data_IF_187078294785
#
_entry.id   IF_187078294785
#
_cell.length_a   1.000
_cell.length_b   1.000
_cell.length_c   1.000
_cell.angle_alpha   90.00
_cell.angle_beta   90.00
_cell.angle_gamma   90.00
#
_symmetry.space_group_name_H-M   'P 1'
#
loop_
_entity.id
_entity.type
_entity.pdbx_description
1 polymer ?
#
# COMPACT_ATOMS: atom_id res chain seq x y z
N UNK A 1 4.06 7.76 19.26
CA UNK A 1 4.50 8.24 20.65
C UNK A 1 5.66 8.46 20.04
N UNK A 2 6.12 9.75 20.86
CA UNK A 2 7.70 10.12 20.30
C UNK A 2 9.08 9.64 21.45
N UNK A 3 8.76 8.92 22.16
CA UNK A 3 9.94 8.09 23.33
C UNK A 3 11.18 7.54 22.71
N UNK A 4 10.61 6.53 21.23
CA UNK A 4 12.06 5.86 20.78
C UNK A 4 11.60 4.80 22.03
N UNK A 5 10.76 4.32 22.28
CA UNK A 5 11.38 2.91 23.36
C UNK A 5 10.19 1.87 22.59
N UNK A 6 10.19 1.01 23.02
CA UNK A 6 8.86 -0.14 22.56
C UNK A 6 8.17 -0.10 23.95
N UNK A 7 7.30 0.86 23.93
CA UNK A 7 5.96 0.83 24.69
C UNK A 7 4.80 2.11 23.74
N UNK A 8 3.89 1.63 23.36
CA UNK A 8 2.86 2.22 23.01
C UNK A 8 1.34 2.79 24.23
N UNK A 9 1.04 4.17 24.30
CA UNK A 9 0.57 4.63 25.66
C UNK A 9 -1.04 4.74 24.60
N UNK A 10 -1.76 4.69 25.55
CA UNK A 10 -3.39 5.15 25.54
C UNK A 10 -3.38 6.73 25.38
N UNK A 11 -3.67 7.36 24.23
CA UNK A 11 -5.09 6.52 23.40
C UNK A 11 -4.53 5.93 22.51
N UNK A 12 -3.23 5.49 22.03
CA UNK A 12 -2.76 5.13 20.78
C UNK A 12 -3.32 3.21 20.98
N UNK A 13 -2.99 3.15 22.35
CA UNK A 13 -2.87 1.80 22.43
C UNK A 13 -4.58 1.02 22.55
N UNK A 14 -5.68 2.06 22.47
CA UNK A 14 -6.48 1.69 22.56
C UNK A 14 -7.40 0.48 21.07
N UNK A 15 -7.77 -0.74 21.19
CA UNK A 15 -7.73 -1.37 19.90
C UNK A 15 -8.71 -0.77 18.95
N UNK A 16 -9.67 0.32 19.06
CA UNK A 16 -10.70 1.22 18.60
C UNK A 16 -9.62 2.12 17.91
N UNK A 17 -8.67 2.35 18.08
CA UNK A 17 -7.44 3.74 17.05
C UNK A 17 -6.83 2.91 16.07
N UNK A 18 -6.11 3.50 15.71
CA UNK A 18 -5.65 2.96 14.46
C UNK A 18 -3.89 3.62 15.26
N UNK A 19 -2.89 3.12 15.38
CA UNK A 19 -2.02 3.38 16.22
C UNK A 19 -0.95 3.70 15.11
N UNK A 20 0.15 5.21 14.63
CA UNK A 20 0.32 5.17 13.69
C UNK A 20 1.90 5.23 13.80
N UNK A 21 3.00 4.68 13.60
CA UNK A 21 4.58 5.41 13.73
C UNK A 21 4.60 6.07 12.92
N UNK A 22 6.28 6.78 12.90
CA UNK A 22 6.71 7.69 12.16
C UNK A 22 7.70 7.08 11.16
N UNK A 23 8.35 7.32 9.73
CA UNK A 23 8.44 7.23 9.01
C UNK A 23 9.76 8.13 8.93
N UNK A 24 11.10 8.63 8.34
CA UNK A 24 11.66 9.02 7.56
C UNK A 24 11.45 9.29 6.02
N UNK A 25 12.70 9.87 5.49
CA UNK A 25 12.66 10.21 4.01
C UNK A 25 12.94 8.61 2.88
N UNK A 26 13.88 8.04 4.22
CA UNK A 26 14.21 6.41 3.84
C UNK A 26 13.44 5.74 3.78
N UNK A 27 12.53 5.87 4.33
CA UNK A 27 11.70 4.52 5.00
C UNK A 27 12.19 3.80 6.05
N UNK A 28 12.74 4.32 6.87
CA UNK A 28 13.41 3.81 8.13
C UNK A 28 12.60 4.61 8.87
N UNK A 29 12.37 3.82 10.83
CA UNK A 29 11.28 3.82 11.48
C UNK A 29 12.16 4.99 12.03
N UNK A 30 11.68 6.47 12.18
CA UNK A 30 11.88 7.49 13.03
C UNK A 30 12.60 7.35 14.72
N UNK A 31 13.96 7.54 15.16
CA UNK A 31 14.13 7.24 15.93
C UNK A 31 13.61 7.91 17.28
N UNK A 32 12.60 8.32 17.20
CA UNK A 32 12.15 8.67 18.23
C UNK A 32 10.53 7.82 18.62
N UNK A 33 10.20 7.64 16.86
CA UNK A 33 8.43 6.75 16.93
C UNK A 33 8.94 5.67 17.97
N UNK A 34 7.76 5.67 19.14
CA UNK A 34 7.18 4.20 20.29
C UNK A 34 6.96 3.46 18.95
N UNK A 35 6.73 2.24 19.32
CA UNK A 35 6.94 0.91 18.73
C UNK A 35 6.69 -0.04 20.15
N UNK A 36 5.73 -1.13 19.20
CA UNK A 36 5.43 -2.36 20.06
C UNK A 36 4.12 -2.97 19.26
N UNK A 37 3.51 -3.63 19.67
CA UNK A 37 2.82 -4.31 19.23
C UNK A 37 1.19 -3.94 18.93
N UNK A 38 0.89 -2.59 19.30
CA UNK A 38 0.13 -1.68 19.38
C UNK A 38 -0.29 -1.07 17.49
N UNK A 39 0.99 -0.88 16.92
CA UNK A 39 1.81 -0.03 16.20
C UNK A 39 0.87 -0.88 15.21
N UNK A 40 0.07 -0.12 14.25
CA UNK A 40 -1.01 -0.79 13.16
C UNK A 40 -0.49 -0.72 11.75
N UNK A 41 0.33 0.87 11.74
CA UNK A 41 0.43 1.35 10.51
C UNK A 41 1.71 2.57 10.99
N UNK A 42 2.55 2.65 9.50
CA UNK A 42 3.62 3.54 9.40
C UNK A 42 3.13 4.91 8.43
N UNK A 43 3.85 5.72 8.51
CA UNK A 43 3.42 7.68 7.55
C UNK A 43 5.01 8.07 8.24
N UNK A 44 4.97 9.37 7.04
CA UNK A 44 5.95 9.79 7.07
C UNK A 44 5.71 11.08 8.10
N UNK A 45 7.06 10.92 8.94
CA UNK A 45 6.95 11.94 10.36
C UNK A 45 7.98 12.75 10.24
N UNK A 46 8.78 12.20 9.96
CA UNK A 46 10.42 12.78 9.60
C UNK A 46 11.41 12.12 10.62
N UNK A 47 12.22 12.60 10.54
CA UNK A 47 13.58 12.14 11.52
C UNK A 47 14.29 13.57 11.27
N UNK A 48 15.19 13.55 12.67
CA UNK A 48 16.42 14.73 12.88
C UNK A 48 17.71 14.22 12.72
N UNK A 49 17.60 12.67 12.97
CA UNK A 49 19.00 11.91 12.39
C UNK A 49 19.46 12.25 10.90
N UNK A 50 18.44 11.99 10.51
CA UNK A 50 18.83 12.01 8.89
C UNK A 50 18.88 13.55 8.20
N UNK A 51 18.80 14.63 8.47
CA UNK A 51 19.60 16.14 8.33
C UNK A 51 20.37 16.28 7.45
N UNK A 52 21.53 15.25 7.44
CA UNK A 52 22.54 15.12 6.59
C UNK A 52 22.02 15.34 4.54
N UNK A 53 21.14 14.75 4.55
CA UNK A 53 20.65 14.90 2.68
C UNK A 53 19.16 15.98 2.57
N UNK A 54 18.78 16.42 3.55
CA UNK A 54 17.67 17.21 3.03
C UNK A 54 16.22 16.68 3.24
N UNK A 55 15.89 17.05 4.05
CA UNK A 55 13.84 17.52 4.36
C UNK A 55 14.05 15.81 4.68
N UNK A 56 14.14 14.94 5.60
CA UNK A 56 12.89 14.19 6.26
C UNK A 56 11.96 14.85 6.94
N UNK A 57 12.17 15.88 7.53
CA UNK A 57 10.96 17.15 8.22
C UNK A 57 9.68 17.11 7.74
N UNK A 58 8.60 17.06 8.27
CA UNK A 58 7.04 17.57 7.86
C UNK A 58 6.88 18.84 7.98
N UNK A 59 6.61 19.51 6.30
CA UNK A 59 5.86 21.05 7.09
C UNK A 59 4.95 20.98 7.73
N UNK A 60 4.37 22.10 8.38
CA UNK A 60 3.58 22.20 9.14
C UNK A 60 3.06 23.23 9.78
N UNK A 61 1.60 23.44 9.83
CA UNK A 61 1.31 24.56 10.06
C UNK A 61 1.56 24.83 11.59
N UNK A 62 1.62 26.58 12.18
CA UNK A 62 2.27 26.65 12.85
C UNK A 62 1.72 28.05 13.50
N UNK A 63 0.80 28.40 15.12
CA UNK A 63 0.51 29.15 15.06
C UNK A 63 1.54 29.71 16.14
N UNK A 64 2.00 30.86 16.28
CA UNK A 64 2.94 31.36 16.69
C UNK A 64 4.22 31.95 16.51
N UNK A 65 4.42 31.60 15.32
CA UNK A 65 5.86 32.01 14.76
C UNK A 65 5.37 33.16 13.57
N UNK A 66 6.51 34.22 13.25
CA UNK A 66 6.26 35.35 11.98
C UNK A 66 6.09 34.54 10.54
N UNK A 67 6.34 33.27 10.36
CA UNK A 67 6.05 32.11 9.32
C UNK A 67 4.80 31.24 9.63
N UNK A 68 3.77 30.88 8.37
CA UNK A 68 2.55 30.43 8.79
C UNK A 68 3.04 28.77 8.98
N UNK A 69 4.16 28.07 8.55
CA UNK A 69 4.55 27.05 8.38
C UNK A 69 5.95 27.04 9.18
N UNK A 70 6.06 25.93 9.31
CA UNK A 70 7.39 25.52 9.46
C UNK A 70 7.72 23.60 9.67
N UNK A 71 9.50 23.62 9.39
CA UNK A 71 9.17 21.64 9.36
C UNK A 71 8.94 21.59 10.76
N UNK A 72 8.74 20.24 11.30
CA UNK A 72 8.69 19.58 11.82
C UNK A 72 8.90 18.18 12.03
N UNK A 73 8.94 17.17 13.19
CA UNK A 73 8.60 15.74 13.18
C UNK A 73 7.79 15.13 14.44
N UNK A 74 7.56 14.14 13.72
CA UNK A 74 6.42 13.47 15.44
C UNK A 74 5.71 12.31 14.72
N UNK A 75 5.41 11.17 15.34
CA UNK A 75 4.53 10.81 14.92
C UNK A 75 3.22 11.53 14.95
N UNK A 76 2.81 12.67 15.56
CA UNK A 76 2.30 13.80 15.66
C UNK A 76 2.03 13.94 14.04
N UNK A 77 3.27 14.46 13.09
CA UNK A 77 3.17 14.62 11.65
C UNK A 77 2.88 13.07 11.06
N UNK A 78 3.03 12.05 11.50
CA UNK A 78 2.29 11.21 10.70
C UNK A 78 1.24 10.77 11.01
N UNK A 79 0.66 11.31 11.86
CA UNK A 79 -1.27 10.53 12.25
C UNK A 79 -1.88 11.11 11.19
N UNK A 80 -1.75 12.64 11.08
CA UNK A 80 -2.65 13.66 9.76
C UNK A 80 -2.73 12.90 8.57
N UNK A 81 -1.30 12.42 8.10
CA UNK A 81 -1.59 11.17 6.66
C UNK A 81 -2.13 10.23 6.60
N UNK A 82 -2.47 9.51 7.57
CA UNK A 82 -3.23 8.48 7.37
C UNK A 82 -4.78 8.87 7.55
N UNK A 83 -4.70 10.43 8.96
CA UNK A 83 -5.88 10.54 8.46
C UNK A 83 -6.43 11.21 7.34
N UNK A 84 -5.36 12.14 6.74
CA UNK A 84 -5.79 12.21 4.89
C UNK A 84 -6.17 11.24 3.97
N UNK A 85 -5.28 9.50 4.13
CA UNK A 85 -5.43 8.93 3.20
C UNK A 85 -7.26 8.14 3.65
N UNK A 86 -7.51 8.19 5.06
CA UNK A 86 -8.69 7.77 5.55
C UNK A 86 -9.87 8.47 5.01
N UNK A 87 -10.02 10.08 4.81
CA UNK A 87 -10.57 10.91 4.43
C UNK A 87 -10.85 10.93 3.06
N UNK A 88 -9.69 10.61 2.10
CA UNK A 88 -9.80 10.42 0.66
C UNK A 88 -10.55 8.70 0.52
N UNK A 89 -10.37 7.54 1.26
CA UNK A 89 -10.82 6.54 1.35
C UNK A 89 -12.62 6.80 1.21
N UNK A 90 -13.00 7.31 2.31
CA UNK A 90 -14.26 7.63 2.72
C UNK A 90 -14.95 8.33 1.62
N UNK A 91 -14.40 9.29 0.97
CA UNK A 91 -14.79 10.22 -0.11
C UNK A 91 -14.78 9.26 -1.68
N UNK A 92 -14.27 8.34 -1.43
CA UNK A 92 -14.47 7.44 -2.75
C UNK A 92 -15.34 6.40 -2.39
N UNK A 93 -16.15 6.67 -1.20
CA UNK A 93 -17.36 5.62 -1.17
C UNK A 93 -16.89 3.99 0.17
N UNK A 94 -15.46 4.34 0.38
CA UNK A 94 -15.45 2.95 1.81
C UNK A 94 -15.78 3.82 2.67
N UNK A 95 -17.22 3.68 3.34
CA UNK A 95 -17.88 4.67 4.19
C UNK A 95 -18.03 3.98 5.76
N UNK A 96 -17.71 3.06 5.91
CA UNK A 96 -16.87 2.10 7.15
C UNK A 96 -15.72 1.99 7.96
N UNK A 97 -15.64 2.19 8.79
CA UNK A 97 -14.64 2.44 9.90
C UNK A 97 -13.60 0.96 9.57
N UNK A 98 -13.98 0.05 9.36
CA UNK A 98 -13.43 -1.35 9.12
C UNK A 98 -13.23 -1.49 7.86
N UNK A 99 -13.75 -1.40 6.82
CA UNK A 99 -13.44 -1.13 5.58
C UNK A 99 -12.34 -0.66 5.39
N UNK A 100 -11.84 0.88 6.01
CA UNK A 100 -11.27 1.70 5.72
C UNK A 100 -9.93 1.20 6.47
N UNK A 101 -9.79 0.65 7.78
CA UNK A 101 -9.11 0.17 8.32
C UNK A 101 -8.38 -0.84 7.62
N UNK A 102 -9.21 -2.11 6.92
CA UNK A 102 -8.75 -2.96 6.15
C UNK A 102 -7.81 -2.06 4.65
N UNK A 103 -8.78 -1.38 3.57
CA UNK A 103 -7.74 -0.70 2.92
C UNK A 103 -6.36 0.17 3.66
N UNK A 104 -6.47 0.43 4.87
CA UNK A 104 -5.73 1.33 4.43
C UNK A 104 -4.26 0.29 5.44
N UNK A 105 -4.14 -1.38 5.75
CA UNK A 105 -2.95 -2.47 5.96
C UNK A 105 -3.19 -3.07 4.51
N UNK A 106 -4.00 -3.37 3.79
CA UNK A 106 -3.76 -4.16 2.76
C UNK A 106 -3.21 -3.36 1.43
N UNK A 107 -3.20 -2.34 1.33
CA UNK A 107 -2.34 -1.24 0.28
C UNK A 107 -1.08 -0.95 1.07
N UNK A 108 -0.95 -0.85 2.12
CA UNK A 108 0.52 -0.66 2.62
C UNK A 108 1.62 -0.72 2.39
N UNK A 109 2.53 -0.13 1.75
CA UNK A 109 3.63 -0.76 1.69
C UNK A 109 4.89 -1.26 2.41
N UNK A 110 5.00 -2.36 2.30
CA UNK A 110 5.55 -3.57 3.74
C UNK A 110 7.19 -3.09 4.08
N UNK A 111 7.92 -2.62 5.24
CA UNK A 111 8.46 -1.90 5.37
C UNK A 111 9.44 -3.51 6.64
N UNK A 112 10.27 -3.13 6.42
CA UNK A 112 11.14 -4.23 7.44
C UNK A 112 10.86 -5.59 7.29
N UNK A 113 10.79 -6.51 8.21
CA UNK A 113 10.46 -7.94 8.06
C UNK A 113 9.32 -8.19 7.51
N UNK A 114 9.01 -8.92 6.41
CA UNK A 114 7.47 -9.01 5.81
C UNK A 114 6.37 -9.02 6.58
N UNK A 115 4.92 -9.19 6.32
CA UNK A 115 4.01 -9.28 6.66
C UNK A 115 4.14 -8.11 8.54
N UNK A 116 3.33 -8.13 9.36
CA UNK A 116 3.04 -7.02 9.76
C UNK A 116 4.14 -7.19 11.25
N UNK A 117 4.87 -6.04 12.13
CA UNK A 117 5.85 -5.79 12.66
C UNK A 117 5.79 -4.98 13.50
N UNK A 118 6.24 -4.91 14.59
CA UNK A 118 6.24 -3.82 15.95
C UNK A 118 6.51 -2.60 15.25
N UNK A 119 7.57 -2.57 14.61
CA UNK A 119 7.93 -1.29 14.32
C UNK A 119 7.58 -0.56 13.15
N UNK A 120 6.62 -1.17 12.06
CA UNK A 120 6.40 -0.22 10.93
C UNK A 120 4.70 -0.78 10.67
N UNK A 121 4.11 -1.74 11.83
CA UNK A 121 3.02 -1.93 11.63
C UNK A 121 2.71 -3.19 10.66
N UNK A 122 1.43 -3.10 9.68
CA UNK A 122 1.43 -3.38 8.55
C UNK A 122 2.21 -2.69 7.29
N UNK A 123 3.09 -1.97 7.96
CA UNK A 123 4.08 -0.87 7.02
C UNK A 123 4.04 0.60 6.06
N UNK A 124 4.15 1.29 5.66
CA UNK A 124 3.44 3.21 5.82
C UNK A 124 2.13 2.72 4.52
N UNK A 125 1.52 3.73 4.81
CA UNK A 125 0.65 4.25 3.91
C UNK A 125 0.82 4.09 2.70
N UNK A 126 0.63 3.86 1.76
CA UNK A 126 0.29 3.99 0.11
C UNK A 126 -0.56 4.60 -0.47
N UNK A 127 -0.80 5.68 -0.64
CA UNK A 127 -1.85 6.55 -0.92
C UNK A 127 -2.73 6.31 -2.53
N UNK A 128 -1.96 5.69 -3.57
CA UNK A 128 -2.15 5.85 -4.99
C UNK A 128 -2.51 4.17 -4.49
N UNK A 129 -1.71 3.15 -4.01
CA UNK A 129 -2.92 2.07 -4.29
C UNK A 129 -4.28 1.83 -3.48
N UNK A 130 -4.52 2.42 -2.21
CA UNK A 130 -5.55 2.51 -1.33
C UNK A 130 -6.47 3.54 -2.36
N UNK A 131 -6.52 4.39 -3.23
CA UNK A 131 -6.88 4.87 -4.37
C UNK A 131 -7.85 4.02 -5.55
N UNK A 132 -6.55 3.29 -6.18
CA UNK A 132 -6.76 2.22 -7.34
C UNK A 132 -7.69 1.00 -6.82
N UNK A 133 -7.29 0.73 -5.55
CA UNK A 133 -8.29 -0.24 -4.82
C UNK A 133 -9.64 0.34 -3.80
N UNK A 134 -9.51 1.38 -3.89
CA UNK A 134 -10.84 2.04 -3.25
C UNK A 134 -12.46 1.37 -3.24
N UNK A 135 -12.73 0.62 -4.99
CA UNK A 135 -13.85 0.27 -5.01
C UNK A 135 -13.87 -2.03 -4.40
N UNK A 136 -12.58 -2.16 -4.22
CA UNK A 136 -12.76 -3.71 -3.72
C UNK A 136 -12.60 -3.21 -2.03
N UNK A 137 -12.10 -2.34 -1.43
CA UNK A 137 -12.50 -2.03 -0.37
C UNK A 137 -13.78 -1.85 0.15
N UNK A 138 -14.31 -1.11 -0.49
CA UNK A 138 -16.04 -0.61 0.02
C UNK A 138 -16.85 -1.63 -0.60
N UNK A 139 -16.74 -3.26 -0.61
CA UNK A 139 -17.27 -4.30 -1.07
C UNK A 139 -17.42 -5.45 0.07
N UNK A 140 -16.79 -5.08 1.19
CA UNK A 140 -16.71 -6.06 1.95
C UNK A 140 -15.55 -6.70 2.26
N UNK A 141 -14.16 -6.75 1.38
CA UNK A 141 -13.32 -7.13 1.32
C UNK A 141 -12.85 -7.35 2.90
N UNK A 142 -13.60 -6.90 3.78
CA UNK A 142 -13.32 -7.38 5.75
C UNK A 142 -13.05 -8.16 6.00
N UNK A 143 -12.38 -9.46 5.52
CA UNK A 143 -11.65 -10.48 5.40
C UNK A 143 -10.77 -11.18 4.58
N UNK A 144 -9.62 -10.41 5.72
CA UNK A 144 -8.38 -10.71 4.89
C UNK A 144 -7.22 -9.95 5.81
N UNK A 145 -6.97 -10.87 6.73
CA UNK A 145 -5.69 -10.17 7.39
C UNK A 145 -4.18 -10.39 6.01
N UNK A 146 -3.04 -9.94 6.50
CA UNK A 146 -2.26 -9.96 5.21
C UNK A 146 -2.29 -11.75 5.73
N UNK A 147 -2.21 -12.73 4.81
CA UNK A 147 -2.87 -14.09 4.75
C UNK A 147 -3.71 -14.63 3.78
N UNK A 148 -4.30 -13.83 3.18
CA UNK A 148 -5.64 -13.96 2.11
C UNK A 148 -4.96 -12.87 1.03
N UNK A 149 -4.27 -13.79 -0.08
CA UNK A 149 -3.42 -13.50 -1.08
C UNK A 149 -4.75 -12.66 -2.23
N UNK A 150 -4.95 -11.78 -2.58
CA UNK A 150 -5.20 -10.69 -3.67
C UNK A 150 -4.60 -11.47 -4.62
N UNK A 151 -6.00 -11.35 -5.60
CA UNK A 151 -5.87 -11.55 -7.20
C UNK A 151 -5.11 -10.95 -7.38
N UNK A 152 -3.99 -11.61 -8.67
CA UNK A 152 -3.35 -10.96 -9.14
C UNK A 152 -3.45 -9.85 -10.42
N UNK A 153 -2.81 -8.84 -10.63
CA UNK A 153 -3.58 -7.92 -11.75
C UNK A 153 -2.73 -8.38 -13.18
N UNK A 154 -3.88 -8.51 -13.75
CA UNK A 154 -3.49 -8.71 -15.25
C UNK A 154 -2.78 -7.84 -15.96
N UNK A 155 -1.87 -7.74 -16.89
CA UNK A 155 -1.22 -7.24 -17.62
C UNK A 155 -0.68 -7.71 -18.61
N UNK A 156 -1.08 -7.76 -20.23
CA UNK A 156 -0.37 -8.44 -21.30
C UNK A 156 -0.47 -7.03 -22.43
N UNK A 157 0.43 -7.78 -23.27
CA UNK A 157 0.92 -7.36 -24.50
C UNK A 157 0.98 -8.57 -25.63
N UNK A 158 0.38 -7.79 -26.89
CA UNK A 158 0.47 -9.20 -28.14
C UNK A 158 1.43 -8.84 -29.06
N UNK A 159 1.82 -9.72 -29.89
CA UNK A 159 2.34 -9.69 -31.37
C UNK A 159 2.01 -10.44 -32.59
N UNK A 160 1.55 -10.21 -33.61
CA UNK A 160 1.38 -10.62 -34.73
C UNK A 160 2.42 -10.82 -35.42
N UNK A 161 2.44 -12.04 -36.15
CA UNK A 161 3.32 -12.12 -37.52
C UNK A 161 2.40 -12.81 -38.65
N UNK A 162 2.35 -13.21 -39.76
CA UNK A 162 1.19 -13.83 -40.72
C UNK A 162 0.74 -15.04 -40.05
N UNK A 163 1.64 -15.48 -39.11
CA UNK A 163 1.32 -17.29 -38.94
C UNK A 163 0.60 -17.06 -37.60
N UNK A 164 1.17 -16.57 -36.74
CA UNK A 164 0.47 -16.93 -34.85
C UNK A 164 0.96 -15.63 -34.17
N UNK A 165 0.19 -15.12 -33.37
CA UNK A 165 0.28 -14.37 -32.45
C UNK A 165 1.04 -15.04 -31.24
N UNK A 166 2.27 -13.58 -30.53
CA UNK A 166 2.83 -14.20 -28.97
C UNK A 166 2.22 -13.17 -28.18
N UNK A 167 1.71 -13.75 -27.32
CA UNK A 167 1.15 -13.08 -26.25
C UNK A 167 2.29 -13.03 -25.19
N UNK A 168 2.52 -11.73 -24.54
CA UNK A 168 3.50 -11.66 -22.98
C UNK A 168 2.25 -11.19 -21.95
N UNK A 169 2.40 -11.83 -20.80
CA UNK A 169 1.79 -11.43 -19.23
C UNK A 169 2.83 -11.18 -18.65
N UNK A 170 4.30 -11.27 -18.69
CA UNK A 170 5.21 -10.93 -17.69
C UNK A 170 5.01 -9.76 -17.05
N UNK A 171 4.52 -8.15 -17.54
CA UNK A 171 4.23 -7.21 -16.47
C UNK A 171 2.82 -7.55 -15.78
N UNK A 172 2.28 -8.55 -15.70
CA UNK A 172 1.51 -9.02 -14.26
C UNK A 172 2.17 -8.94 -12.88
N UNK A 173 1.71 -8.68 -12.23
CA UNK A 173 2.11 -8.86 -10.90
C UNK A 173 0.59 -8.46 -9.84
N UNK A 174 1.15 -9.22 -8.55
CA UNK A 174 0.73 -9.33 -7.46
C UNK A 174 1.21 -8.49 -6.39
N UNK A 175 0.26 -8.18 -6.09
CA UNK A 175 -0.08 -6.58 -4.67
C UNK A 175 0.63 -7.47 -3.36
N UNK A 176 0.56 -8.50 -3.11
CA UNK A 176 0.57 -8.89 -1.75
C UNK A 176 1.26 -10.14 -1.91
N UNK A 177 1.94 -10.93 -2.78
CA UNK A 177 2.56 -12.44 -3.80
C UNK A 177 3.38 -12.14 -4.70
N UNK A 178 3.24 -13.25 -5.58
CA UNK A 178 3.76 -13.53 -6.71
C UNK A 178 2.69 -14.04 -7.56
N UNK A 179 2.65 -13.61 -8.87
CA UNK A 179 2.04 -14.59 -9.77
C UNK A 179 2.27 -16.21 -9.85
N UNK A 180 2.05 -16.50 -9.74
CA UNK A 180 2.30 -18.19 -9.87
C UNK A 180 2.01 -19.28 -10.64
N UNK A 181 0.84 -18.38 -11.31
CA UNK A 181 0.01 -19.48 -12.44
C UNK A 181 -0.26 -18.30 -13.84
N UNK A 182 -0.48 -18.39 -15.22
CA UNK A 182 -0.71 -17.92 -15.89
C UNK A 182 -1.85 -18.93 -17.23
N UNK A 183 -2.91 -18.37 -17.26
CA UNK A 183 -3.67 -18.88 -17.95
C UNK A 183 -4.47 -18.08 -19.39
N UNK A 184 -4.11 -18.41 -20.49
CA UNK A 184 -4.34 -17.66 -21.85
C UNK A 184 -5.81 -18.35 -22.10
N UNK A 185 -6.90 -17.63 -22.56
CA UNK A 185 -7.91 -18.03 -23.45
C UNK A 185 -8.18 -17.31 -24.73
N UNK A 186 -8.02 -17.93 -25.63
CA UNK A 186 -7.29 -17.06 -26.81
C UNK A 186 -8.74 -17.07 -27.66
N UNK A 187 -9.78 -17.07 -27.08
CA UNK A 187 -11.23 -17.00 -27.67
C UNK A 187 -12.14 -17.72 -28.77
N UNK A 188 -10.87 -18.74 -29.49
CA UNK A 188 -11.33 -19.12 -30.42
C UNK A 188 -11.48 -21.11 -29.96
N UNK A 189 -11.90 -21.16 -28.56
CA UNK A 189 -12.01 -22.51 -27.65
C UNK A 189 -10.28 -23.08 -27.44
N UNK A 190 -9.06 -22.51 -27.92
CA UNK A 190 -8.41 -22.78 -27.48
C UNK A 190 -7.29 -22.38 -26.20
N UNK A 191 -7.12 -22.50 -25.35
CA UNK A 191 -6.10 -22.03 -24.08
C UNK A 191 -4.71 -22.56 -24.22
N UNK A 192 -4.02 -21.86 -23.37
CA UNK A 192 -2.77 -21.77 -23.13
C UNK A 192 -2.45 -21.57 -21.60
N UNK A 193 -1.17 -22.16 -20.74
CA UNK A 193 -0.45 -21.38 -19.48
C UNK A 193 1.20 -21.03 -19.88
N UNK A 194 1.32 -20.49 -18.79
CA UNK A 194 2.46 -19.87 -18.92
C UNK A 194 2.98 -18.53 -18.97
N UNK A 195 3.72 -17.62 -18.56
CA UNK A 195 4.42 -16.17 -18.95
C UNK A 195 3.80 -15.64 -20.26
N UNK A 196 4.50 -16.73 -21.10
CA UNK A 196 4.20 -15.73 -22.48
C UNK A 196 3.56 -17.17 -23.30
N UNK A 197 2.47 -16.94 -23.95
CA UNK A 197 2.14 -18.28 -25.15
C UNK A 197 2.28 -17.31 -26.50
N UNK A 198 2.25 -18.85 -27.66
CA UNK A 198 2.29 -18.53 -29.01
C UNK A 198 0.93 -19.15 -29.54
N UNK A 199 -0.52 -18.87 -30.18
CA UNK A 199 -1.09 -18.90 -30.60
C UNK A 199 -1.44 -18.93 -32.25
N UNK A 200 -1.78 -19.77 -33.49
CA UNK A 200 -2.01 -19.53 -34.23
C UNK A 200 -3.66 -19.52 -34.45
N UNK A 201 -4.21 -18.73 -35.18
CA UNK A 201 -5.64 -18.73 -35.38
C UNK A 201 -6.20 -19.23 -37.09
N UNK A 202 -6.90 -19.93 -36.66
CA UNK A 202 -7.38 -20.61 -38.04
C UNK A 202 -8.19 -20.30 -38.86
N UNK A 203 -8.78 -19.08 -38.24
CA UNK A 203 -9.87 -17.85 -38.97
C UNK A 203 -9.16 -16.87 -38.77
N UNK A 204 -9.20 -15.62 -39.64
CA UNK A 204 -8.86 -14.18 -39.74
C UNK A 204 -10.51 -13.79 -38.96
N UNK A 205 -10.14 -13.39 -37.58
CA UNK A 205 -11.25 -13.07 -36.82
C UNK A 205 -10.46 -11.80 -36.00
N UNK A 206 -11.52 -11.66 -35.15
CA UNK A 206 -11.73 -10.47 -33.66
C UNK A 206 -11.72 -11.36 -32.33
N UNK A 207 -11.20 -12.31 -32.03
CA UNK A 207 -11.41 -12.67 -31.04
C UNK A 207 -11.14 -12.17 -29.76
N UNK A 208 -11.45 -12.35 -28.33
CA UNK A 208 -11.67 -11.85 -27.08
C UNK A 208 -11.07 -12.67 -25.93
#
# INVERSE_FOLDING_TARGET
GNDGIRSVLYPAADPNCVAVSATDNGDDRASYSSYGPQVEISAPGGDLEDVLFGTSMIVSTWSGSDADYLQTIGTSMAAPHVTGLAAVLYSLGVTSATDIRACLRTTADDLGPGGWDEEFGWGRINMHQAVLQAASCATGGGGGGPGDNLAPTAVFTHACTADSCTFDGTASWDADGQVVSYAWDFGDGSAASGATATHAFADPGRYL
#
